data_IF_038624974445
#
_entry.id   IF_038624974445
#
_cell.length_a   1.000
_cell.length_b   1.000
_cell.length_c   1.000
_cell.angle_alpha   90.00
_cell.angle_beta   90.00
_cell.angle_gamma   90.00
#
_symmetry.space_group_name_H-M   'P 1'
#
loop_
_entity.id
_entity.type
_entity.pdbx_description
1 polymer ?
#
# COMPACT_ATOMS: atom_id res chain seq x y z
N UNK A 1 4.64 -19.12 21.24
CA UNK A 1 4.06 -18.31 19.69
C UNK A 1 4.49 -16.60 20.13
N UNK A 2 5.17 -16.13 18.92
CA UNK A 2 5.61 -15.21 18.48
C UNK A 2 5.22 -14.35 17.38
N UNK A 3 4.32 -13.08 17.55
CA UNK A 3 4.18 -12.50 16.40
C UNK A 3 5.22 -11.51 15.45
N UNK A 4 4.66 -11.74 14.19
CA UNK A 4 6.42 -11.68 12.74
C UNK A 4 6.46 -9.65 13.23
N UNK A 5 7.63 -9.25 12.76
CA UNK A 5 7.72 -8.12 12.79
C UNK A 5 7.15 -7.54 11.86
N UNK A 6 6.46 -6.50 12.40
CA UNK A 6 5.55 -5.33 11.87
C UNK A 6 6.87 -4.64 10.44
N UNK A 7 6.33 -5.04 9.39
CA UNK A 7 6.85 -4.44 8.02
C UNK A 7 6.24 -3.16 7.54
N UNK A 8 5.15 -3.14 7.33
CA UNK A 8 4.53 -1.96 7.06
C UNK A 8 3.18 -1.85 7.15
N UNK A 9 1.92 -0.76 6.70
CA UNK A 9 1.03 -0.74 6.74
C UNK A 9 0.66 -1.18 5.25
N UNK A 10 -0.61 -1.62 5.27
CA UNK A 10 -1.26 -1.95 4.12
C UNK A 10 -2.69 -1.48 3.94
N UNK A 11 -3.21 -0.88 2.86
CA UNK A 11 -3.97 0.17 2.42
C UNK A 11 -5.26 -0.42 1.34
N UNK A 12 -6.25 -0.73 1.98
CA UNK A 12 -7.16 -1.37 0.56
C UNK A 12 -7.57 -0.02 -0.05
N UNK A 13 -7.66 -0.47 -1.46
CA UNK A 13 -7.81 1.06 -2.15
C UNK A 13 -8.62 0.34 -3.57
N UNK A 14 -9.26 1.45 -3.97
CA UNK A 14 -10.41 0.90 -5.61
C UNK A 14 -9.40 1.43 -6.99
N UNK A 15 -8.96 2.03 -7.18
CA UNK A 15 -7.72 3.09 -7.68
C UNK A 15 -6.38 3.11 -7.56
N UNK A 16 -5.44 2.21 -7.99
CA UNK A 16 -4.29 2.51 -7.65
C UNK A 16 -3.53 3.65 -8.04
N UNK A 17 -3.65 4.16 -9.25
CA UNK A 17 -3.33 5.63 -10.08
C UNK A 17 -3.48 7.14 -8.94
N UNK A 18 -5.05 7.22 -8.05
CA UNK A 18 -5.73 8.20 -7.26
C UNK A 18 -4.98 7.63 -6.16
N UNK A 19 -5.05 6.00 -6.08
CA UNK A 19 -3.99 6.23 -4.14
C UNK A 19 -2.56 6.84 -4.04
N UNK A 20 -2.10 5.82 -5.46
CA UNK A 20 -0.63 6.22 -5.28
C UNK A 20 -0.66 7.97 -5.33
N UNK A 21 -0.94 8.61 -6.10
CA UNK A 21 -1.12 9.87 -6.45
C UNK A 21 -1.32 10.76 -4.72
N UNK A 22 -2.26 10.54 -4.14
CA UNK A 22 -2.72 10.72 -2.68
C UNK A 22 -1.62 10.49 -1.75
N UNK A 23 -1.43 9.24 -1.52
CA UNK A 23 -0.16 8.47 -0.90
C UNK A 23 0.90 8.82 -0.85
N UNK A 24 1.84 9.10 -1.97
CA UNK A 24 2.92 10.09 -2.24
C UNK A 24 2.73 11.04 -1.65
N UNK A 25 1.54 11.95 -2.07
CA UNK A 25 1.86 13.35 -1.45
C UNK A 25 1.45 13.48 -0.07
N UNK A 26 1.04 12.25 0.72
CA UNK A 26 0.36 12.59 2.21
C UNK A 26 1.51 12.19 3.10
N UNK A 27 2.68 11.28 2.30
CA UNK A 27 3.57 10.70 3.15
C UNK A 27 4.90 11.45 2.70
N UNK A 28 4.90 11.52 1.65
CA UNK A 28 6.43 12.21 0.87
C UNK A 28 7.21 10.74 0.36
N UNK A 29 6.54 9.77 0.28
CA UNK A 29 7.04 8.56 0.14
C UNK A 29 7.11 8.51 -1.57
N UNK A 30 7.81 7.95 -2.54
CA UNK A 30 7.79 7.86 -4.04
C UNK A 30 7.44 6.37 -4.07
N UNK A 31 6.60 6.80 -5.18
CA UNK A 31 6.24 5.07 -5.75
C UNK A 31 7.13 4.37 -6.40
N UNK A 32 7.63 3.06 -6.27
CA UNK A 32 8.56 2.44 -6.56
C UNK A 32 7.71 1.12 -6.95
N UNK A 33 9.20 0.18 -7.73
CA UNK A 33 8.32 -1.10 -8.95
C UNK A 33 7.78 -2.01 -7.81
N UNK A 34 6.26 -2.18 -8.42
CA UNK A 34 5.37 -3.21 -7.85
C UNK A 34 5.81 -4.49 -7.86
N UNK A 35 6.06 -5.51 -7.31
CA UNK A 35 6.56 -6.63 -7.37
C UNK A 35 5.08 -7.55 -8.02
N UNK A 36 4.13 -6.95 -7.85
CA UNK A 36 2.90 -7.76 -8.54
C UNK A 36 1.41 -6.49 -8.91
N UNK A 37 2.14 -6.36 -10.04
CA UNK A 37 1.44 -4.96 -10.89
C UNK A 37 0.16 -5.34 -11.25
N UNK A 38 -0.85 -3.94 -11.33
CA UNK A 38 -2.50 -4.19 -11.16
C UNK A 38 -3.33 -4.52 -9.99
N UNK A 39 -2.28 -5.07 -8.84
CA UNK A 39 -2.78 -5.71 -7.78
C UNK A 39 -2.53 -4.88 -6.24
N UNK A 40 -1.23 -4.59 -6.48
CA UNK A 40 -0.44 -3.67 -5.77
C UNK A 40 0.50 -2.46 -5.94
N UNK A 41 0.68 -2.12 -5.59
CA UNK A 41 1.05 -0.60 -5.64
C UNK A 41 2.12 -0.30 -4.24
N UNK A 42 3.87 0.10 -4.71
CA UNK A 42 4.25 -0.20 -3.16
C UNK A 42 4.99 1.84 -2.83
N UNK A 43 4.94 1.96 -1.66
CA UNK A 43 5.30 3.46 -1.86
C UNK A 43 6.87 3.24 -0.82
N UNK A 44 7.99 3.89 -0.83
CA UNK A 44 9.10 3.88 -0.44
C UNK A 44 10.13 3.96 -1.27
N UNK A 45 10.97 3.38 -0.76
CA UNK A 45 13.18 3.24 -0.97
C UNK A 45 13.20 2.42 -2.27
N UNK A 46 13.17 3.12 -3.74
CA UNK A 46 13.58 1.91 -4.87
C UNK A 46 15.02 1.26 -4.69
N UNK A 47 15.84 1.88 -4.17
CA UNK A 47 17.11 1.42 -4.28
C UNK A 47 17.86 1.65 -2.79
N UNK A 48 18.19 0.11 -2.29
CA UNK A 48 18.06 -0.41 -1.76
C UNK A 48 16.18 -1.05 -2.39
N UNK A 49 16.07 -2.02 -2.76
CA UNK A 49 14.43 -1.63 -2.65
C UNK A 49 13.76 -2.23 -1.19
N UNK A 50 13.03 -1.23 -0.89
CA UNK A 50 12.50 -1.69 0.37
C UNK A 50 11.00 -0.66 0.52
N UNK A 51 9.80 -0.81 0.98
CA UNK A 51 8.73 -0.34 0.80
C UNK A 51 8.15 -0.44 2.29
N UNK A 52 7.52 0.60 2.78
CA UNK A 52 6.80 1.23 3.78
C UNK A 52 5.36 1.88 4.12
N UNK A 53 4.87 1.66 2.64
CA UNK A 53 3.38 1.30 2.86
C UNK A 53 2.80 0.45 1.31
N UNK A 54 1.99 -0.07 1.21
CA UNK A 54 1.40 -1.21 0.57
C UNK A 54 -0.02 -0.44 0.44
N UNK A 55 -0.09 -0.45 -1.21
CA UNK A 55 -2.09 -0.35 -1.88
C UNK A 55 -2.07 -1.65 -2.28
N UNK A 56 -3.08 -1.93 -2.05
CA UNK A 56 -3.76 -2.99 -1.93
C UNK A 56 -5.02 -3.06 -3.11
N UNK A 57 -5.26 -3.23 -4.53
CA UNK A 57 -6.21 -3.00 -5.04
C UNK A 57 -7.54 -4.14 -4.62
N UNK A 58 -8.50 -3.64 -4.11
CA UNK A 58 -9.58 -4.58 -3.93
C UNK A 58 -10.87 -4.61 -4.44
N UNK A 59 -11.04 -5.68 -5.43
CA UNK A 59 -12.23 -5.98 -6.26
C UNK A 59 -13.62 -5.60 -5.82
N UNK A 60 -13.87 -5.37 -4.67
CA UNK A 60 -15.27 -4.79 -3.76
C UNK A 60 -14.93 -3.52 -3.88
N UNK A 61 -15.46 -2.66 -4.28
CA UNK A 61 -15.70 -0.95 -3.66
C UNK A 61 -15.91 -0.27 -2.50
N UNK A 62 -14.68 -0.08 -2.03
CA UNK A 62 -14.91 1.00 -0.66
C UNK A 62 -15.89 1.86 -1.12
N UNK A 63 -17.51 1.16 0.08
CA UNK A 63 -18.25 2.11 0.54
C UNK A 63 -17.99 2.46 1.76
N UNK A 64 -18.73 3.62 2.74
CA UNK A 64 -18.55 4.23 3.84
C UNK A 64 -17.61 3.66 5.09
N UNK A 65 -18.31 1.93 4.98
CA UNK A 65 -17.97 1.41 6.12
C UNK A 65 -16.77 0.68 5.74
N UNK A 66 -16.28 0.69 4.66
CA UNK A 66 -15.47 -0.43 3.83
C UNK A 66 -14.05 -0.12 3.67
N UNK A 67 -13.39 1.23 4.77
CA UNK A 67 -12.20 2.22 4.76
C UNK A 67 -11.27 1.20 5.90
N UNK A 68 -10.41 -0.12 5.10
CA UNK A 68 -9.80 -1.00 6.11
C UNK A 68 -8.20 -0.39 6.00
N UNK A 69 -7.08 -0.64 6.76
CA UNK A 69 -6.41 -0.96 7.03
C UNK A 69 -5.93 -1.42 7.61
N UNK A 70 -4.46 -2.57 6.80
CA UNK A 70 -4.06 -3.20 8.22
C UNK A 70 -2.95 -3.73 8.26
N UNK A 71 -2.06 -4.35 9.01
CA UNK A 71 -0.62 -4.59 8.86
C UNK A 71 -0.30 -5.62 8.05
N UNK A 72 1.43 -5.58 7.99
CA UNK A 72 1.82 -6.75 7.46
C UNK A 72 2.97 -6.75 8.14
N UNK A 73 2.97 -8.14 8.77
CA UNK A 73 4.19 -8.39 9.48
C UNK A 73 5.08 -9.60 9.25
#
# INVERSE_FOLDING_TARGET
MGIGKLRCQVIDVNDLGVAEAFWSQATGLPVIPSVFPGRYSYLGQADPWSHELILHLVSTPKGPEANRSHVDL
#
